data_IF_201743042802
#
_entry.id   IF_201743042802
#
_cell.length_a   1.000
_cell.length_b   1.000
_cell.length_c   1.000
_cell.angle_alpha   90.00
_cell.angle_beta   90.00
_cell.angle_gamma   90.00
#
_symmetry.space_group_name_H-M   'P 1'
#
loop_
_entity.id
_entity.type
_entity.pdbx_description
1 polymer ?
#
# COMPACT_ATOMS: atom_id res chain seq x y z
N UNK A 1 -23.89 17.37 -6.23
CA UNK A 1 -22.56 16.60 -6.30
C UNK A 1 -21.95 16.91 -7.21
N UNK A 2 -20.24 17.06 -6.31
CA UNK A 2 -19.29 17.39 -7.12
C UNK A 2 -18.47 15.92 -7.70
N UNK A 3 -18.41 15.65 -8.60
CA UNK A 3 -17.41 14.71 -9.10
C UNK A 3 -16.51 15.74 -9.53
N UNK A 4 -15.37 15.18 -7.82
CA UNK A 4 -14.17 15.66 -8.40
C UNK A 4 -13.68 14.30 -9.08
N UNK A 5 -13.71 14.60 -10.19
CA UNK A 5 -12.66 13.75 -10.75
C UNK A 5 -11.48 14.02 -11.09
N UNK A 6 -10.66 14.24 -10.12
CA UNK A 6 -8.98 14.70 -9.71
C UNK A 6 -8.50 12.67 -10.09
N UNK A 7 -7.70 13.30 -11.30
CA UNK A 7 -6.70 12.24 -11.46
C UNK A 7 -5.65 11.30 -10.05
N UNK A 8 -6.06 12.08 -9.15
CA UNK A 8 -5.65 11.51 -8.10
C UNK A 8 -6.13 10.21 -7.52
N UNK A 9 -7.50 10.22 -7.62
CA UNK A 9 -8.86 9.12 -6.86
C UNK A 9 -8.80 8.17 -7.39
N UNK A 10 -7.82 6.96 -6.89
CA UNK A 10 -7.69 5.53 -7.92
C UNK A 10 -8.42 4.53 -6.63
N UNK A 11 -9.65 4.15 -7.29
CA UNK A 11 -10.15 2.90 -7.05
C UNK A 11 -9.60 1.60 -7.79
N UNK A 12 -8.75 0.67 -6.72
CA UNK A 12 -7.92 -0.27 -6.80
C UNK A 12 -9.24 -1.11 -7.67
N UNK A 13 -9.18 -1.40 -8.92
CA UNK A 13 -10.13 -2.21 -9.78
C UNK A 13 -9.98 -3.51 -9.17
N UNK A 14 -11.85 -3.65 -8.90
CA UNK A 14 -12.02 -5.48 -7.97
C UNK A 14 -11.88 -5.46 -6.75
N UNK A 15 -11.46 -4.42 -6.44
CA UNK A 15 -10.97 -4.15 -4.47
C UNK A 15 -11.76 -3.22 -4.15
N UNK A 16 -11.90 -3.76 -2.96
CA UNK A 16 -12.89 -2.48 -1.81
C UNK A 16 -11.76 -1.43 -1.68
N UNK A 17 -10.64 -1.35 -2.19
CA UNK A 17 -9.87 -0.36 -1.79
C UNK A 17 -9.46 1.09 -2.46
N UNK A 18 -9.57 1.81 -2.05
CA UNK A 18 -9.40 2.85 -3.18
C UNK A 18 -8.01 4.50 -2.30
N UNK A 19 -7.65 5.32 -2.94
CA UNK A 19 -6.51 5.95 -2.28
C UNK A 19 -6.84 7.48 -3.39
N UNK A 20 -6.52 8.23 -2.64
CA UNK A 20 -6.39 9.64 -3.13
C UNK A 20 -4.82 10.63 -3.02
N UNK A 21 -5.10 10.98 -3.40
CA UNK A 21 -3.40 12.07 -3.17
C UNK A 21 -4.36 13.31 -2.56
N UNK A 22 -4.02 14.29 -1.54
CA UNK A 22 -4.56 15.06 -1.33
C UNK A 22 -2.82 15.77 -0.37
N UNK A 23 -3.45 16.73 0.15
CA UNK A 23 -2.82 17.64 1.27
C UNK A 23 -2.72 17.82 3.07
N UNK A 24 -1.37 16.91 3.99
CA UNK A 24 -1.62 17.19 5.07
C UNK A 24 -1.39 18.69 5.54
N UNK A 25 -1.69 18.79 6.79
CA UNK A 25 -1.16 20.46 7.61
C UNK A 25 0.43 20.81 6.31
N UNK A 26 0.44 21.87 6.52
CA UNK A 26 1.54 22.52 6.33
C UNK A 26 1.72 22.25 4.94
N UNK A 27 0.92 22.03 4.00
CA UNK A 27 0.76 21.90 2.32
C UNK A 27 1.54 20.68 2.06
N UNK A 28 1.78 19.41 2.90
CA UNK A 28 2.96 18.91 2.42
C UNK A 28 1.90 17.44 1.28
N UNK A 29 2.59 17.17 0.94
CA UNK A 29 1.62 15.82 0.10
C UNK A 29 1.52 14.72 0.99
N UNK A 30 -0.14 13.96 1.05
CA UNK A 30 -0.39 12.83 1.73
C UNK A 30 -1.22 11.81 0.66
N UNK A 31 -0.95 10.67 0.96
CA UNK A 31 -1.71 9.57 0.12
C UNK A 31 -2.63 9.38 1.32
N UNK A 32 -4.09 9.57 0.96
CA UNK A 32 -4.79 8.67 1.82
C UNK A 32 -5.56 7.66 1.39
N UNK A 33 -5.94 6.02 2.42
CA UNK A 33 -5.73 5.11 1.84
C UNK A 33 -7.63 4.89 2.57
N UNK A 34 -8.44 4.12 1.63
CA UNK A 34 -9.59 3.82 1.94
C UNK A 34 -10.01 2.78 2.10
N UNK A 35 -10.80 2.16 3.11
CA UNK A 35 -11.48 0.95 2.74
C UNK A 35 -12.94 1.23 2.56
N UNK A 36 -13.52 0.57 0.94
CA UNK A 36 -14.70 1.46 0.87
C UNK A 36 -14.50 2.71 0.72
N UNK A 37 -15.37 3.27 1.75
CA UNK A 37 -15.32 5.00 2.37
C UNK A 37 -14.23 5.39 3.30
N UNK A 38 -14.38 4.27 4.35
CA UNK A 38 -13.61 4.48 5.64
C UNK A 38 -12.19 5.09 5.55
N UNK A 39 -11.68 6.21 5.51
CA UNK A 39 -10.17 6.29 6.04
C UNK A 39 -9.37 5.48 6.72
N UNK A 40 -8.45 4.78 6.31
CA UNK A 40 -7.76 3.63 7.64
C UNK A 40 -6.41 3.99 7.41
N UNK A 41 -5.85 4.95 6.59
CA UNK A 41 -4.44 5.79 6.91
C UNK A 41 -4.10 6.48 6.31
N UNK A 42 -3.37 7.38 6.57
CA UNK A 42 -2.77 8.48 6.08
C UNK A 42 -1.40 8.52 6.17
N UNK A 43 -0.49 8.63 4.71
CA UNK A 43 1.00 8.18 4.55
C UNK A 43 1.22 10.04 3.89
N UNK A 44 2.01 11.02 4.92
CA UNK A 44 2.18 11.91 4.76
C UNK A 44 4.23 11.85 4.02
N UNK A 45 4.20 12.84 3.06
CA UNK A 45 5.52 12.95 2.85
C UNK A 45 6.53 13.38 3.45
N UNK A 46 7.68 12.64 3.72
CA UNK A 46 8.55 12.98 4.77
C UNK A 46 9.51 12.65 4.29
N UNK A 47 11.05 13.72 4.59
CA UNK A 47 12.03 13.41 4.16
C UNK A 47 13.14 12.03 4.50
N UNK A 48 12.49 11.68 5.39
CA UNK A 48 12.41 10.27 6.28
C UNK A 48 12.07 9.78 6.26
N UNK A 49 11.82 8.22 5.33
CA UNK A 49 10.70 6.87 5.62
C UNK A 49 11.50 6.09 6.10
N UNK A 50 11.12 5.97 7.63
CA UNK A 50 11.78 5.33 8.78
C UNK A 50 10.33 4.08 8.69
N UNK A 51 9.82 3.55 7.50
CA UNK A 51 8.47 2.89 7.78
C UNK A 51 8.62 2.14 6.51
N UNK A 52 9.27 1.68 5.08
CA UNK A 52 8.81 0.86 4.08
C UNK A 52 7.54 0.00 3.67
N UNK A 53 7.30 0.07 4.69
CA UNK A 53 5.79 -1.00 5.05
C UNK A 53 4.59 -0.18 6.45
N UNK A 54 3.55 0.30 5.74
CA UNK A 54 3.06 0.93 6.67
C UNK A 54 1.53 0.53 6.98
N UNK A 55 0.92 -0.23 6.02
CA UNK A 55 -0.16 -0.87 6.66
C UNK A 55 -0.16 -1.97 5.05
N UNK A 56 -1.39 -2.90 5.28
CA UNK A 56 -2.42 -4.12 4.56
C UNK A 56 -3.33 -4.18 4.94
N UNK A 57 -4.10 -4.68 4.05
CA UNK A 57 -5.72 -5.52 4.19
C UNK A 57 -5.86 -6.24 3.14
N UNK A 58 -6.48 -7.20 3.84
CA UNK A 58 -6.69 -8.77 3.38
C UNK A 58 -8.30 -8.50 3.26
N UNK A 59 -9.28 -8.74 2.01
CA UNK A 59 -10.53 -9.20 1.35
C UNK A 59 -10.46 -10.18 1.16
N UNK A 60 -11.87 -10.70 0.94
CA UNK A 60 -12.32 -11.89 0.43
C UNK A 60 -11.24 -12.83 -0.34
N UNK A 61 -11.28 -11.81 -1.85
CA UNK A 61 -10.37 -12.24 -2.82
C UNK A 61 -9.32 -11.43 -3.57
N UNK A 62 -8.89 -10.14 -2.65
CA UNK A 62 -7.71 -9.58 -2.59
C UNK A 62 -6.89 -9.12 -1.74
N UNK A 63 -5.48 -8.40 -2.05
CA UNK A 63 -4.69 -8.12 -0.91
C UNK A 63 -4.40 -7.03 -0.92
N UNK A 64 -3.96 -5.90 -0.45
CA UNK A 64 -3.93 -4.77 -0.63
C UNK A 64 -2.19 -4.46 0.38
N UNK A 65 -1.38 -3.59 -0.60
CA UNK A 65 -0.49 -3.19 1.05
C UNK A 65 0.26 -1.82 0.66
N UNK A 66 0.83 -1.09 1.47
CA UNK A 66 1.38 0.33 1.09
C UNK A 66 2.16 0.72 2.15
N UNK A 67 3.14 2.14 1.91
CA UNK A 67 4.13 2.19 2.13
C UNK A 67 4.55 3.42 1.63
N UNK A 68 5.92 3.38 2.41
CA UNK A 68 6.54 5.07 1.52
C UNK A 68 8.13 4.06 0.96
N UNK A 69 8.27 4.95 -0.21
CA UNK A 69 8.94 5.09 -1.39
C UNK A 69 9.87 5.46 -0.50
N UNK A 70 11.30 4.37 -0.35
CA UNK A 70 12.71 4.91 -0.40
C UNK A 70 13.31 5.69 -1.06
N UNK A 71 14.00 6.80 -0.82
CA UNK A 71 14.64 8.08 -1.30
C UNK A 71 15.59 7.76 -2.57
N UNK A 72 16.15 6.59 -2.32
CA UNK A 72 17.14 5.75 -3.57
C UNK A 72 16.42 5.27 -4.73
N UNK A 73 16.51 5.50 -5.94
CA UNK A 73 15.89 4.69 -7.17
C UNK A 73 16.39 2.64 -6.44
N UNK A 74 15.79 2.69 -6.15
CA UNK A 74 15.71 0.75 -5.47
C UNK A 74 14.57 -0.08 -6.01
N UNK A 75 14.96 -0.91 -6.71
CA UNK A 75 13.59 -1.50 -6.56
C UNK A 75 12.62 -2.10 -5.23
N UNK A 76 11.87 -1.74 -4.73
CA UNK A 76 11.20 -2.79 -3.92
C UNK A 76 10.48 -4.01 -4.73
N UNK A 77 10.53 -5.18 -3.64
CA UNK A 77 10.08 -6.57 -3.92
C UNK A 77 9.01 -6.40 -2.94
N UNK A 78 7.68 -6.53 -3.26
CA UNK A 78 6.55 -7.10 -2.28
C UNK A 78 5.97 -8.09 -2.81
N UNK A 79 6.28 -9.44 -1.83
CA UNK A 79 5.31 -10.74 -1.09
C UNK A 79 4.19 -10.51 -0.49
N UNK A 80 2.95 -11.13 -1.31
CA UNK A 80 2.40 -11.54 -0.43
C UNK A 80 2.23 -12.86 -0.15
N UNK A 81 2.15 -13.34 1.04
CA UNK A 81 2.40 -14.84 1.80
C UNK A 81 0.65 -15.82 2.32
N UNK A 82 0.94 -16.67 1.52
CA UNK A 82 -0.12 -17.72 1.99
C UNK A 82 -0.09 -18.82 3.41
N UNK A 83 -0.97 -19.20 3.88
CA UNK A 83 -0.43 -20.28 4.63
C UNK A 83 0.58 -20.01 5.85
N UNK A 84 1.05 -20.92 7.38
CA UNK A 84 1.59 -20.64 8.49
C UNK A 84 2.82 -21.18 8.08
N UNK A 85 3.50 -21.22 7.12
CA UNK A 85 4.73 -21.19 6.45
C UNK A 85 5.72 -20.64 5.33
N UNK A 86 5.02 -19.79 5.10
CA UNK A 86 5.71 -18.74 4.34
C UNK A 86 6.48 -19.48 2.64
N UNK A 87 5.87 -20.77 2.53
CA UNK A 87 6.23 -21.42 1.66
C UNK A 87 5.26 -20.92 -0.17
N UNK A 88 4.22 -20.70 0.01
CA UNK A 88 3.71 -20.08 -1.02
C UNK A 88 3.37 -18.25 -0.85
N UNK A 89 4.49 -17.78 -1.71
CA UNK A 89 4.77 -16.48 -1.69
C UNK A 89 4.15 -16.00 -3.43
N UNK A 90 3.80 -14.75 -3.74
CA UNK A 90 3.36 -14.42 -4.55
C UNK A 90 3.97 -12.88 -4.55
N UNK A 91 4.64 -12.58 -5.50
CA UNK A 91 5.24 -11.60 -6.22
C UNK A 91 4.17 -10.13 -6.82
N UNK A 92 4.42 -9.00 -6.04
CA UNK A 92 3.23 -8.06 -6.67
C UNK A 92 3.89 -6.74 -7.39
N UNK A 93 3.29 -6.24 -8.07
CA UNK A 93 3.53 -5.48 -9.18
C UNK A 93 3.30 -4.05 -7.86
N UNK A 94 4.37 -3.40 -8.46
CA UNK A 94 4.64 -1.91 -6.90
C UNK A 94 4.28 -0.58 -7.92
N UNK A 95 3.37 0.12 -7.36
CA UNK A 95 2.81 0.96 -8.10
C UNK A 95 3.60 2.51 -7.51
N UNK A 96 4.29 2.99 -7.93
CA UNK A 96 4.71 4.52 -7.07
C UNK A 96 3.84 5.34 -7.48
N UNK A 97 3.19 6.15 -6.07
CA UNK A 97 1.83 7.10 -6.09
C UNK A 97 2.69 8.58 -5.42
N UNK A 98 2.49 9.48 -6.36
CA UNK A 98 3.16 10.55 -6.00
C UNK A 98 4.60 11.08 -5.28
N UNK A 99 5.16 9.77 -5.88
CA UNK A 99 7.07 10.04 -5.79
C UNK A 99 7.06 9.86 -4.54
N UNK A 100 6.55 9.28 -3.44
CA UNK A 100 7.20 9.25 -2.07
C UNK A 100 6.10 8.10 -1.38
N UNK A 101 5.13 7.16 -2.22
CA UNK A 101 4.33 6.34 -1.31
C UNK A 101 4.35 5.12 -2.60
N UNK A 102 4.23 3.91 -2.41
CA UNK A 102 3.94 2.95 -2.89
C UNK A 102 2.81 1.89 -2.53
N UNK A 103 2.12 1.10 -3.66
CA UNK A 103 1.06 0.37 -4.08
C UNK A 103 1.47 -0.95 -3.74
N UNK A 104 0.66 -1.70 -3.67
CA UNK A 104 0.84 -3.06 -4.04
C UNK A 104 -0.64 -3.86 -3.88
N UNK A 105 -1.17 -4.63 -5.03
CA UNK A 105 -2.21 -5.41 -4.56
C UNK A 105 -2.12 -6.90 -5.88
N UNK A 106 -2.90 -7.93 -5.08
CA UNK A 106 -2.49 -8.94 -5.83
C UNK A 106 -4.27 -9.68 -5.21
N UNK A 107 -4.22 -10.78 -6.39
CA UNK A 107 -5.73 -11.38 -6.22
C UNK A 107 -5.60 -12.26 -5.40
N UNK A 108 -6.86 -13.08 -4.78
CA UNK A 108 -6.51 -14.26 -4.00
C UNK A 108 -6.63 -13.85 -2.40
N UNK A 109 -5.97 -15.31 -1.65
CA UNK A 109 -6.35 -14.66 -0.02
C UNK A 109 -5.09 -15.01 0.53
N UNK A 110 -4.78 -14.14 1.02
CA UNK A 110 -2.85 -13.71 2.18
C UNK A 110 -3.49 -12.87 3.02
N UNK A 111 -2.32 -13.64 4.24
CA UNK A 111 -2.17 -13.66 5.67
C UNK A 111 -1.22 -13.01 6.29
N UNK A 112 -0.72 -12.18 5.35
CA UNK A 112 0.90 -11.48 5.52
C UNK A 112 1.64 -10.44 3.80
N UNK A 113 1.92 -9.61 4.22
CA UNK A 113 3.23 -9.29 3.44
C UNK A 113 4.18 -8.76 3.61
N UNK A 114 5.40 -9.10 2.92
CA UNK A 114 6.33 -8.73 3.17
C UNK A 114 7.16 -7.69 2.08
N UNK A 115 7.72 -6.77 2.64
CA UNK A 115 8.37 -5.50 1.53
C UNK A 115 10.21 -5.47 1.42
N UNK A 116 10.37 -5.93 0.86
CA UNK A 116 12.08 -5.55 0.54
C UNK A 116 12.47 -4.20 0.00
N UNK A 117 13.17 -3.85 0.45
CA UNK A 117 14.40 -2.91 -0.36
C UNK A 117 15.85 -3.00 -0.35
N UNK A 118 16.32 -3.07 -2.11
CA UNK A 118 17.01 -3.89 -2.27
C UNK A 118 17.81 -5.48 -1.54
N UNK A 119 17.06 -6.26 -1.12
CA UNK A 119 17.28 -7.26 -0.31
C UNK A 119 17.55 -7.53 0.91
N UNK A 120 18.09 -5.91 1.60
CA UNK A 120 18.00 -5.90 3.17
C UNK A 120 17.16 -5.35 3.90
N UNK A 121 16.49 -4.27 3.39
CA UNK A 121 16.00 -3.87 4.68
C UNK A 121 14.46 -4.39 4.50
N UNK A 122 13.68 -5.12 5.60
CA UNK A 122 12.25 -6.00 5.23
C UNK A 122 11.71 -5.38 6.51
N UNK A 123 10.54 -4.88 5.82
CA UNK A 123 9.69 -4.85 6.91
C UNK A 123 7.91 -5.93 6.61
N UNK A 124 7.51 -6.54 7.46
CA UNK A 124 6.60 -7.77 7.49
C UNK A 124 5.20 -7.39 8.22
N UNK A 125 4.54 -7.28 7.77
CA UNK A 125 2.64 -7.37 8.21
C UNK A 125 1.82 -8.50 8.27
N UNK A 126 1.16 -8.83 9.11
CA UNK A 126 -0.15 -9.73 9.32
C UNK A 126 -1.13 -9.11 8.75
N UNK A 127 -1.82 -9.14 7.39
CA UNK A 127 -2.65 -8.52 6.95
C UNK A 127 -4.13 -8.39 7.85
N UNK A 128 -4.65 -7.35 7.95
CA UNK A 128 -6.06 -6.98 8.46
C UNK A 128 -7.01 -7.13 7.86
N UNK A 129 -8.17 -8.28 8.34
CA UNK A 129 -9.47 -8.73 7.09
C UNK A 129 -10.08 -6.98 7.31
N UNK A 130 -10.87 -6.45 5.65
CA UNK A 130 -11.76 -5.81 5.97
C UNK A 130 -13.00 -5.78 6.55
N UNK A 131 -13.38 -4.97 7.55
CA UNK A 131 -14.49 -4.82 8.27
C UNK A 131 -15.70 -5.35 7.25
#
# INVERSE_FOLDING_TARGET
MATSADPSDRCLTGTPWSVRLGRASEGRTALEVYDAESLIDVVVATRVAPEILRGARRGHRSAFAWGRLPLEAGALTVLFGRGRRHRDVHAAGVIAVGGFCWLAVAHGTFNNVTVSHRGARRGRLRMRKVR
#
